data_IF_577409721627
#
_entry.id   IF_577409721627
#
_cell.length_a   1.000
_cell.length_b   1.000
_cell.length_c   1.000
_cell.angle_alpha   90.00
_cell.angle_beta   90.00
_cell.angle_gamma   90.00
#
_symmetry.space_group_name_H-M   'P 1'
#
loop_
_entity.id
_entity.type
_entity.pdbx_description
1 polymer ?
#
# COMPACT_ATOMS: atom_id res chain seq x y z
N UNK A 1 -28.35 18.04 13.39
CA UNK A 1 -28.84 18.08 14.75
C UNK A 1 -27.13 17.46 15.56
N UNK A 2 -27.43 18.60 16.20
CA UNK A 2 -25.48 18.95 16.72
C UNK A 2 -25.13 17.72 17.60
N UNK A 3 -23.89 17.18 17.00
CA UNK A 3 -23.42 15.73 17.54
C UNK A 3 -23.12 16.31 19.02
N UNK A 4 -23.25 17.61 19.43
CA UNK A 4 -23.00 17.93 20.61
C UNK A 4 -23.74 17.76 22.27
N UNK A 5 -25.04 17.54 21.30
CA UNK A 5 -26.25 16.91 21.87
C UNK A 5 -26.70 15.58 22.63
N UNK A 6 -25.32 14.75 21.73
CA UNK A 6 -25.25 13.01 22.15
C UNK A 6 -24.59 13.04 23.80
N UNK A 7 -23.71 13.95 23.63
CA UNK A 7 -23.22 13.89 25.27
C UNK A 7 -23.52 13.67 26.24
N UNK A 8 -24.54 14.65 26.08
CA UNK A 8 -25.51 14.19 28.02
C UNK A 8 -26.76 13.43 28.01
N UNK A 9 -26.81 13.10 26.56
CA UNK A 9 -27.79 11.26 26.86
C UNK A 9 -27.34 10.12 27.31
N UNK A 10 -25.73 10.53 27.13
CA UNK A 10 -24.99 9.10 27.30
C UNK A 10 -24.83 8.72 28.95
N UNK A 11 -25.32 9.50 29.51
CA UNK A 11 -25.26 9.72 31.10
C UNK A 11 -26.19 8.40 31.87
N UNK A 12 -27.37 8.16 31.04
CA UNK A 12 -28.41 7.89 31.83
C UNK A 12 -29.42 6.80 31.45
N UNK A 13 -29.41 6.12 29.84
CA UNK A 13 -29.85 4.86 29.29
C UNK A 13 -28.80 3.98 28.76
N UNK A 14 -28.16 2.93 29.86
CA UNK A 14 -27.44 1.85 29.34
C UNK A 14 -28.03 0.83 28.45
N UNK A 15 -28.89 1.35 27.60
CA UNK A 15 -29.75 0.58 26.71
C UNK A 15 -29.52 1.47 25.37
N UNK A 16 -28.75 2.65 24.46
CA UNK A 16 -28.83 3.66 23.82
C UNK A 16 -28.31 2.20 22.44
N UNK A 17 -29.05 2.03 22.05
CA UNK A 17 -29.13 1.50 20.47
C UNK A 17 -27.56 0.93 19.41
N UNK A 18 -26.80 0.23 20.54
CA UNK A 18 -25.41 0.39 19.62
C UNK A 18 -26.19 -0.79 18.02
N UNK A 19 -26.94 -1.76 19.14
CA UNK A 19 -27.16 -3.14 18.27
C UNK A 19 -28.10 -2.55 16.88
N UNK A 20 -29.00 -1.37 16.84
CA UNK A 20 -29.59 -1.09 15.85
C UNK A 20 -29.03 -0.08 14.87
N UNK A 21 -27.74 0.74 15.56
CA UNK A 21 -26.81 1.19 14.35
C UNK A 21 -26.41 0.75 13.74
N UNK A 22 -25.68 -1.01 14.40
CA UNK A 22 -24.92 -1.63 13.74
C UNK A 22 -25.37 -2.29 12.82
N UNK A 23 -26.73 -3.17 12.50
CA UNK A 23 -28.09 -3.31 11.95
C UNK A 23 -28.41 -2.05 10.68
N UNK A 24 -28.56 -0.63 11.33
CA UNK A 24 -28.64 0.30 10.28
C UNK A 24 -27.13 0.06 8.93
N UNK A 25 -25.98 0.54 9.69
CA UNK A 25 -24.89 0.29 9.03
C UNK A 25 -24.99 -0.85 8.25
N UNK A 26 -24.77 -1.85 8.50
CA UNK A 26 -24.93 -3.51 7.53
C UNK A 26 -25.57 -3.21 6.41
N UNK A 27 -27.18 -2.84 6.60
CA UNK A 27 -28.09 -2.97 5.90
C UNK A 27 -27.44 -1.98 4.29
N UNK A 28 -27.76 -0.49 4.99
CA UNK A 28 -26.73 0.45 4.03
C UNK A 28 -25.41 0.12 3.93
N UNK A 29 -24.65 -0.57 3.91
CA UNK A 29 -23.30 -1.48 3.50
C UNK A 29 -23.56 -2.06 2.32
N UNK A 30 -24.92 -3.37 2.21
CA UNK A 30 -24.87 -4.20 1.80
C UNK A 30 -25.56 -3.21 0.52
N UNK A 31 -26.74 -2.63 0.72
CA UNK A 31 -27.20 -1.82 -0.38
C UNK A 31 -26.18 -0.86 -1.17
N UNK A 32 -25.29 -0.05 -0.77
CA UNK A 32 -24.14 0.55 -1.20
C UNK A 32 -23.20 -0.29 -2.28
N UNK A 33 -22.78 -1.52 -1.55
CA UNK A 33 -21.62 -2.64 -1.88
C UNK A 33 -22.35 -3.01 -3.41
N UNK A 34 -23.69 -3.49 -3.67
CA UNK A 34 -24.51 -3.91 -4.37
C UNK A 34 -24.73 -2.67 -5.44
N UNK A 35 -25.04 -1.48 -5.34
CA UNK A 35 -24.59 -0.34 -5.76
C UNK A 35 -23.23 -0.09 -6.56
N UNK A 36 -22.28 0.08 -6.11
CA UNK A 36 -20.74 -0.09 -6.05
C UNK A 36 -21.08 -0.67 -7.52
N UNK A 37 -21.02 -2.10 -7.19
CA UNK A 37 -20.49 -2.68 -8.24
C UNK A 37 -21.02 -2.95 -9.25
N UNK A 38 -22.34 -2.07 -9.38
CA UNK A 38 -23.43 -2.17 -10.58
C UNK A 38 -23.24 -0.48 -11.01
N UNK A 39 -22.27 0.35 -10.59
CA UNK A 39 -22.22 1.83 -11.20
C UNK A 39 -20.49 2.41 -11.35
N UNK A 40 -20.28 2.92 -12.14
CA UNK A 40 -19.04 3.28 -12.67
C UNK A 40 -18.69 4.80 -11.78
N UNK A 41 -18.17 4.65 -11.09
CA UNK A 41 -16.70 6.12 -10.32
C UNK A 41 -16.26 6.65 -11.45
N UNK A 42 -16.17 8.16 -11.17
CA UNK A 42 -15.90 9.10 -11.72
C UNK A 42 -14.33 8.12 -11.96
N UNK A 43 -13.40 8.71 -13.23
CA UNK A 43 -12.24 8.47 -13.75
C UNK A 43 -11.32 9.50 -12.96
N UNK A 44 -10.11 9.07 -12.64
CA UNK A 44 -8.98 9.42 -11.69
C UNK A 44 -8.91 10.88 -11.68
N UNK A 45 -9.06 11.00 -13.49
CA UNK A 45 -9.10 12.46 -13.72
C UNK A 45 -8.94 13.43 -12.36
N UNK A 46 -10.81 13.11 -12.91
CA UNK A 46 -11.90 14.28 -12.12
C UNK A 46 -11.61 13.66 -10.70
N UNK A 47 -11.08 12.94 -10.06
CA UNK A 47 -11.29 12.71 -8.77
C UNK A 47 -9.37 13.43 -8.30
N UNK A 48 -8.63 13.42 -9.45
CA UNK A 48 -7.58 13.89 -9.15
C UNK A 48 -7.57 16.00 -8.83
N UNK A 49 -8.35 15.86 -10.14
CA UNK A 49 -9.16 17.48 -9.83
C UNK A 49 -9.73 17.83 -8.45
N UNK A 50 -10.62 17.01 -8.01
CA UNK A 50 -11.73 17.18 -6.88
C UNK A 50 -10.18 17.50 -5.58
N UNK A 51 -9.53 16.50 -5.36
CA UNK A 51 -8.14 16.63 -3.94
C UNK A 51 -7.67 17.89 -4.70
N UNK A 52 -7.34 18.16 -5.88
CA UNK A 52 -6.28 19.69 -6.26
C UNK A 52 -6.80 20.43 -5.55
N UNK A 53 -8.08 20.90 -6.14
CA UNK A 53 -9.34 22.05 -5.79
C UNK A 53 -9.13 21.97 -3.84
N UNK A 54 -9.21 20.73 -3.66
CA UNK A 54 -9.62 20.41 -2.20
C UNK A 54 -8.30 21.37 -1.44
N UNK A 55 -7.20 20.93 -1.95
CA UNK A 55 -6.05 21.33 -1.40
C UNK A 55 -5.49 22.91 -1.82
N UNK A 56 -5.58 23.21 -3.07
CA UNK A 56 -5.74 24.90 -3.44
C UNK A 56 -6.71 25.94 -2.32
N UNK A 57 -7.80 25.09 -2.28
CA UNK A 57 -8.75 26.14 -1.66
C UNK A 57 -9.24 26.21 -0.08
N UNK A 58 -8.36 24.78 0.67
CA UNK A 58 -8.02 24.12 1.88
C UNK A 58 -9.79 23.94 2.54
N UNK A 59 -10.22 23.33 1.59
CA UNK A 59 -11.51 22.71 1.42
C UNK A 59 -11.25 21.33 2.42
N UNK A 60 -11.78 20.83 2.94
CA UNK A 60 -11.56 19.40 4.06
C UNK A 60 -11.82 18.23 3.18
N UNK A 61 -10.93 17.69 2.72
CA UNK A 61 -11.03 16.22 2.03
C UNK A 61 -12.45 15.35 2.53
N UNK A 62 -12.79 15.19 3.58
CA UNK A 62 -13.70 14.37 4.14
C UNK A 62 -15.73 15.10 3.27
N UNK A 63 -14.90 16.06 3.03
CA UNK A 63 -15.91 16.59 1.64
C UNK A 63 -15.70 16.44 0.06
N UNK A 64 -14.40 16.07 -0.43
CA UNK A 64 -14.17 15.43 -1.60
C UNK A 64 -14.45 13.99 -0.96
N UNK A 65 -14.60 13.16 -0.29
CA UNK A 65 -14.65 11.88 -0.02
C UNK A 65 -16.75 11.30 -0.25
N UNK A 66 -17.30 12.55 0.18
CA UNK A 66 -18.40 12.92 0.02
C UNK A 66 -19.09 13.10 -1.49
N UNK A 67 -18.14 14.18 -2.21
CA UNK A 67 -18.65 14.18 -3.55
C UNK A 67 -18.42 13.29 -4.70
N UNK A 68 -17.47 11.81 -4.35
CA UNK A 68 -17.24 11.24 -5.05
C UNK A 68 -18.31 10.19 -5.23
N UNK A 69 -19.04 9.94 -3.97
CA UNK A 69 -19.62 9.13 -3.58
C UNK A 69 -20.82 9.88 -3.92
N UNK A 70 -21.07 11.17 -4.33
CA UNK A 70 -22.46 11.63 -4.86
C UNK A 70 -22.46 11.67 -6.38
N UNK A 71 -21.43 11.85 -6.97
CA UNK A 71 -21.22 12.01 -8.92
C UNK A 71 -21.67 10.57 -8.86
N UNK A 72 -20.90 9.42 -8.33
CA UNK A 72 -21.16 8.13 -8.56
C UNK A 72 -22.56 7.63 -8.46
N UNK A 73 -23.22 8.12 -7.52
CA UNK A 73 -24.71 8.03 -7.46
C UNK A 73 -25.51 8.87 -8.87
N UNK A 74 -25.01 10.18 -8.72
CA UNK A 74 -25.54 10.69 -10.30
C UNK A 74 -25.04 9.82 -11.66
N UNK A 75 -23.55 9.27 -11.55
CA UNK A 75 -23.66 8.75 -12.89
C UNK A 75 -24.26 7.58 -13.06
N UNK A 76 -24.53 6.51 -11.97
CA UNK A 76 -25.76 5.37 -11.65
C UNK A 76 -26.74 5.82 -12.19
N UNK A 77 -27.52 7.05 -11.82
CA UNK A 77 -29.13 7.61 -11.93
C UNK A 77 -29.12 7.90 -13.46
N UNK A 78 -28.13 8.20 -13.81
CA UNK A 78 -27.77 8.98 -15.55
C UNK A 78 -28.06 7.79 -16.22
N UNK A 79 -27.59 6.72 -16.05
CA UNK A 79 -27.77 5.49 -16.94
C UNK A 79 -29.31 4.84 -16.99
N UNK A 80 -29.97 4.83 -15.67
CA UNK A 80 -31.08 4.47 -15.68
C UNK A 80 -31.85 5.17 -16.51
N UNK A 81 -31.77 6.40 -16.65
CA UNK A 81 -32.33 7.54 -16.87
C UNK A 81 -32.24 7.88 -18.33
N UNK A 82 -31.16 6.73 -19.19
CA UNK A 82 -31.03 6.83 -20.38
C UNK A 82 -31.96 7.39 -21.69
N UNK A 83 -33.41 7.09 -21.04
CA UNK A 83 -34.56 8.04 -21.94
C UNK A 83 -34.95 9.19 -22.19
N UNK A 84 -34.39 10.12 -20.82
CA UNK A 84 -34.84 11.48 -20.91
C UNK A 84 -34.03 12.31 -20.86
N UNK A 85 -32.40 12.14 -20.96
CA UNK A 85 -31.41 13.44 -20.89
C UNK A 85 -30.57 12.95 -22.57
N UNK A 86 -29.78 14.00 -23.21
CA UNK A 86 -29.70 14.00 -24.52
C UNK A 86 -28.22 13.19 -24.42
N UNK A 87 -28.08 12.48 -24.94
CA UNK A 87 -26.91 10.96 -24.92
C UNK A 87 -25.86 11.77 -25.08
N UNK A 88 -25.28 12.78 -25.89
CA UNK A 88 -24.59 13.59 -26.31
C UNK A 88 -23.34 14.71 -24.93
N UNK A 89 -24.18 14.69 -24.23
CA UNK A 89 -23.58 15.50 -23.05
C UNK A 89 -23.08 14.53 -22.61
N UNK A 90 -23.16 13.27 -22.29
CA UNK A 90 -22.83 12.24 -21.09
C UNK A 90 -21.59 11.71 -21.02
N UNK A 91 -20.69 12.34 -22.50
CA UNK A 91 -19.01 11.27 -22.58
C UNK A 91 -18.41 12.55 -22.35
N UNK A 92 -18.87 14.07 -22.37
CA UNK A 92 -18.11 14.56 -22.24
C UNK A 92 -17.56 15.41 -20.84
N UNK A 93 -16.06 15.03 -20.97
CA UNK A 93 -15.31 14.66 -19.18
C UNK A 93 -15.46 16.16 -18.83
N UNK A 94 -15.88 17.43 -19.43
CA UNK A 94 -15.51 19.00 -18.72
C UNK A 94 -17.55 18.70 -18.52
N UNK A 95 -18.17 18.34 -18.74
CA UNK A 95 -19.74 17.73 -18.29
C UNK A 95 -19.50 17.30 -17.30
N UNK A 96 -18.90 16.06 -16.67
CA UNK A 96 -18.97 15.05 -15.52
C UNK A 96 -18.10 16.05 -14.79
N UNK A 97 -16.68 16.67 -15.05
CA UNK A 97 -16.45 17.58 -13.83
C UNK A 97 -16.90 18.59 -13.27
N UNK A 98 -17.50 19.45 -14.37
CA UNK A 98 -18.24 20.53 -13.79
C UNK A 98 -19.67 19.74 -12.64
N UNK A 99 -20.06 18.74 -12.96
CA UNK A 99 -20.78 17.82 -12.04
C UNK A 99 -20.39 17.41 -10.85
N UNK A 100 -19.11 16.77 -11.25
CA UNK A 100 -18.46 16.61 -10.06
C UNK A 100 -18.19 17.98 -8.86
N UNK A 101 -18.08 18.93 -9.66
CA UNK A 101 -17.96 20.54 -8.83
C UNK A 101 -19.26 20.66 -8.08
N UNK A 102 -20.40 20.34 -8.63
CA UNK A 102 -21.42 20.95 -8.02
C UNK A 102 -22.03 19.99 -7.10
N UNK A 103 -21.59 18.23 -6.84
CA UNK A 103 -21.36 17.75 -5.81
C UNK A 103 -20.24 18.11 -5.07
N UNK A 104 -18.59 18.62 -4.94
CA UNK A 104 -18.64 19.23 -3.88
C UNK A 104 -18.96 20.43 -3.19
N UNK A 105 -20.01 21.59 -3.98
CA UNK A 105 -20.62 22.21 -3.57
C UNK A 105 -21.55 21.58 -2.78
N UNK A 106 -22.19 20.50 -2.95
CA UNK A 106 -23.34 19.96 -1.91
C UNK A 106 -22.71 19.45 -1.27
N UNK A 107 -21.77 18.64 -0.86
CA UNK A 107 -21.22 18.42 0.20
C UNK A 107 -20.63 19.35 1.63
N UNK A 108 -20.20 20.16 0.75
CA UNK A 108 -20.18 21.33 1.57
C UNK A 108 -21.17 21.65 2.47
N UNK A 109 -21.65 22.09 1.30
CA UNK A 109 -23.78 22.86 1.97
C UNK A 109 -24.10 21.64 2.94
N UNK A 110 -23.86 20.44 2.79
CA UNK A 110 -24.68 19.25 3.88
C UNK A 110 -23.83 19.41 5.30
N UNK A 111 -22.70 19.53 5.06
CA UNK A 111 -21.38 19.52 6.54
C UNK A 111 -21.78 20.51 6.72
N UNK A 112 -21.77 21.86 6.07
CA UNK A 112 -21.58 23.42 6.79
C UNK A 112 -22.63 24.12 6.98
N UNK A 113 -23.18 24.34 8.59
CA UNK A 113 -23.97 24.96 8.67
C UNK A 113 -24.32 26.27 7.48
N UNK A 114 -22.61 26.91 7.72
CA UNK A 114 -22.41 28.26 7.11
C UNK A 114 -22.16 28.78 5.74
N UNK A 115 -22.13 27.56 5.17
CA UNK A 115 -21.61 27.55 3.65
C UNK A 115 -21.84 28.67 2.61
N UNK A 116 -23.05 28.94 3.13
CA UNK A 116 -23.61 29.86 2.23
C UNK A 116 -23.00 31.43 1.94
N UNK A 117 -21.95 31.86 1.90
CA UNK A 117 -21.32 32.78 1.55
C UNK A 117 -19.49 32.38 1.56
N UNK A 118 -19.14 31.06 1.32
CA UNK A 118 -17.47 31.04 0.84
C UNK A 118 -17.39 31.94 -0.55
N UNK A 119 -16.57 32.89 -0.27
CA UNK A 119 -15.54 33.13 -1.11
C UNK A 119 -14.86 32.63 -2.34
N UNK A 120 -14.61 31.59 -1.68
CA UNK A 120 -13.62 30.61 -1.93
C UNK A 120 -14.38 29.68 -2.77
N UNK A 121 -15.74 29.26 -2.82
CA UNK A 121 -16.33 28.41 -4.19
C UNK A 121 -16.89 29.25 -5.45
N UNK A 122 -17.03 30.53 -5.12
CA UNK A 122 -17.02 31.33 -6.58
C UNK A 122 -15.95 31.63 -7.32
N UNK A 123 -14.69 31.44 -6.14
CA UNK A 123 -13.71 31.68 -7.30
C UNK A 123 -13.49 30.19 -8.02
N UNK A 124 -13.93 29.19 -7.61
CA UNK A 124 -13.87 27.86 -8.39
C UNK A 124 -14.95 28.06 -9.49
N UNK A 125 -16.53 28.58 -9.00
CA UNK A 125 -17.33 28.54 -9.91
C UNK A 125 -16.67 29.53 -11.41
N UNK A 126 -16.20 30.52 -11.10
CA UNK A 126 -15.33 31.54 -12.13
C UNK A 126 -14.34 30.44 -13.35
N UNK A 127 -13.66 29.92 -12.70
CA UNK A 127 -12.61 28.98 -13.56
C UNK A 127 -13.23 28.07 -14.29
N UNK A 128 -13.98 27.18 -14.06
CA UNK A 128 -15.00 26.11 -14.52
C UNK A 128 -16.09 26.28 -15.08
N UNK A 129 -16.92 27.28 -15.21
CA UNK A 129 -18.52 27.83 -15.38
C UNK A 129 -18.39 29.32 -16.25
N UNK A 130 -19.30 29.31 -17.09
CA UNK A 130 -19.83 30.39 -17.52
C UNK A 130 -20.83 31.33 -17.04
N UNK A 131 -21.05 32.57 -17.17
CA UNK A 131 -21.88 32.88 -16.33
C UNK A 131 -23.33 32.61 -16.47
N UNK A 132 -23.84 32.16 -15.39
CA UNK A 132 -24.87 32.08 -14.91
C UNK A 132 -25.44 30.27 -15.32
N UNK A 133 -24.27 29.55 -16.09
CA UNK A 133 -24.17 28.22 -16.19
C UNK A 133 -24.22 27.50 -14.95
N UNK A 134 -23.69 28.08 -13.92
CA UNK A 134 -23.28 27.15 -12.87
C UNK A 134 -24.87 26.60 -11.66
N UNK A 135 -25.47 27.92 -12.16
CA UNK A 135 -26.74 27.55 -11.16
C UNK A 135 -27.88 26.40 -12.37
N UNK A 136 -27.60 26.66 -13.60
CA UNK A 136 -28.54 25.54 -13.99
C UNK A 136 -27.89 23.90 -14.35
N UNK A 137 -27.10 23.70 -13.73
CA UNK A 137 -25.79 22.64 -14.13
C UNK A 137 -26.24 22.09 -12.29
N UNK A 138 -26.31 23.12 -11.39
CA UNK A 138 -26.83 23.41 -10.29
C UNK A 138 -27.97 22.06 -9.75
N UNK A 139 -28.65 22.86 -10.35
CA UNK A 139 -30.46 22.52 -10.62
C UNK A 139 -30.52 20.81 -11.49
N UNK A 140 -29.98 20.71 -12.49
CA UNK A 140 -30.06 19.42 -13.07
C UNK A 140 -29.19 18.28 -11.84
N UNK A 141 -28.43 18.92 -11.14
CA UNK A 141 -27.83 17.66 -10.55
C UNK A 141 -28.39 17.20 -9.76
N UNK A 142 -29.32 18.72 -9.15
CA UNK A 142 -29.96 18.15 -7.59
C UNK A 142 -31.50 17.30 -8.26
N UNK A 143 -31.74 17.79 -9.01
CA UNK A 143 -33.46 16.94 -9.68
C UNK A 143 -32.98 15.65 -10.15
N UNK A 144 -31.57 15.12 -10.24
CA UNK A 144 -31.57 14.06 -10.10
C UNK A 144 -31.31 12.93 -8.59
N UNK A 145 -30.32 13.70 -8.17
CA UNK A 145 -29.73 13.00 -6.54
C UNK A 145 -30.67 13.16 -5.21
N UNK A 146 -31.62 14.04 -5.46
CA UNK A 146 -32.21 15.31 -4.43
C UNK A 146 -32.99 14.07 -3.39
N UNK A 147 -33.16 12.94 -3.85
CA UNK A 147 -33.97 11.64 -3.06
C UNK A 147 -32.54 10.85 -2.65
N UNK A 148 -31.43 11.06 -2.96
CA UNK A 148 -30.18 9.97 -2.79
C UNK A 148 -28.77 10.95 -2.01
N UNK A 149 -29.87 11.95 -1.66
CA UNK A 149 -28.11 12.82 -1.16
C UNK A 149 -27.67 12.36 0.27
N UNK A 150 -28.06 11.48 1.45
CA UNK A 150 -27.62 10.28 1.99
C UNK A 150 -26.68 9.10 1.66
N UNK A 151 -25.56 8.99 1.49
CA UNK A 151 -24.55 8.08 1.05
C UNK A 151 -23.82 7.70 2.63
N UNK A 152 -23.53 6.19 2.75
CA UNK A 152 -22.72 5.51 3.67
C UNK A 152 -21.15 6.38 3.72
N UNK A 153 -20.82 6.75 4.04
CA UNK A 153 -18.99 6.79 4.36
C UNK A 153 -18.13 5.97 4.93
N UNK A 154 -17.19 5.40 4.65
CA UNK A 154 -16.30 4.96 5.84
C UNK A 154 -15.92 5.56 7.35
N UNK A 155 -15.86 6.62 7.02
CA UNK A 155 -15.95 7.28 8.50
C UNK A 155 -17.04 7.10 9.43
N UNK A 156 -18.10 7.18 9.22
CA UNK A 156 -19.39 6.98 10.06
C UNK A 156 -19.08 5.00 10.87
N UNK A 157 -18.52 4.40 9.91
CA UNK A 157 -18.14 3.11 10.17
C UNK A 157 -17.00 2.88 11.27
N UNK A 158 -15.87 3.87 10.72
CA UNK A 158 -14.75 4.32 12.00
C UNK A 158 -15.31 4.55 13.31
N UNK A 159 -15.86 5.75 13.05
CA UNK A 159 -16.42 6.61 14.33
C UNK A 159 -16.91 5.54 15.33
N UNK A 160 -18.13 4.65 14.57
CA UNK A 160 -19.06 3.30 15.39
C UNK A 160 -17.85 2.66 16.10
N UNK A 161 -17.10 2.03 15.12
CA UNK A 161 -15.87 1.12 15.96
C UNK A 161 -15.03 1.93 16.66
N UNK A 162 -14.72 2.67 16.83
CA UNK A 162 -13.92 3.51 17.71
C UNK A 162 -14.56 3.69 19.07
N UNK A 163 -15.67 3.59 18.94
CA UNK A 163 -16.78 4.45 20.41
C UNK A 163 -17.09 2.81 20.42
N UNK A 164 -17.29 1.48 20.05
CA UNK A 164 -17.62 0.30 20.03
C UNK A 164 -16.52 -0.27 20.79
N UNK A 165 -15.47 -0.48 20.52
CA UNK A 165 -13.95 -1.04 21.27
C UNK A 165 -13.75 -0.05 22.29
N UNK A 166 -14.21 1.07 22.01
CA UNK A 166 -13.53 2.06 23.46
C UNK A 166 -12.26 2.33 23.41
N UNK A 167 -11.48 2.44 21.84
CA UNK A 167 -10.09 2.42 21.36
C UNK A 167 -9.51 4.44 21.89
N UNK A 168 -8.50 3.85 21.90
CA UNK A 168 -7.71 5.41 21.98
C UNK A 168 -8.00 6.53 21.00
N UNK A 169 -8.07 7.61 21.12
CA UNK A 169 -8.31 8.58 19.91
C UNK A 169 -6.77 8.32 19.06
N UNK A 170 -6.65 7.82 18.08
CA UNK A 170 -6.15 7.57 16.81
C UNK A 170 -5.45 9.01 16.12
N UNK A 171 -4.44 8.90 15.46
CA UNK A 171 -3.50 9.85 14.67
C UNK A 171 -4.42 10.11 13.42
N UNK A 172 -5.23 11.27 13.57
CA UNK A 172 -5.87 11.76 13.17
C UNK A 172 -5.69 12.24 11.66
N UNK A 173 -3.95 12.07 11.90
CA UNK A 173 -3.50 12.29 10.21
C UNK A 173 -3.16 11.52 9.49
N UNK A 174 -3.24 10.52 10.01
CA UNK A 174 -2.66 9.17 9.82
C UNK A 174 -4.30 8.25 9.17
N UNK A 175 -4.90 8.06 9.83
CA UNK A 175 -6.68 8.21 9.18
C UNK A 175 -6.72 8.56 8.22
N UNK A 176 -6.94 10.56 7.83
CA UNK A 176 -7.07 10.92 7.16
C UNK A 176 -6.45 10.20 5.77
N UNK A 177 -5.14 10.26 5.88
CA UNK A 177 -3.60 10.11 4.60
C UNK A 177 -4.67 8.53 4.33
N UNK A 178 -5.27 7.55 4.94
CA UNK A 178 -5.07 6.13 4.60
C UNK A 178 -6.81 6.32 3.79
N UNK A 179 -7.78 7.27 3.97
CA UNK A 179 -9.22 7.23 3.31
C UNK A 179 -9.15 8.61 2.41
N UNK A 180 -7.72 8.92 2.31
CA UNK A 180 -7.61 9.84 0.86
C UNK A 180 -7.19 8.72 -0.01
N UNK A 181 -6.41 7.97 0.34
CA UNK A 181 -5.76 6.93 -0.59
C UNK A 181 -6.64 6.01 -1.17
N UNK A 182 -7.87 5.51 0.03
CA UNK A 182 -9.19 4.69 -0.41
C UNK A 182 -10.08 5.31 -1.70
N UNK A 183 -10.24 6.77 -1.36
CA UNK A 183 -10.90 7.33 -2.19
C UNK A 183 -10.06 8.19 -3.14
N UNK A 184 -9.04 8.12 -2.98
CA UNK A 184 -8.53 8.15 -4.55
C UNK A 184 -8.48 7.76 -5.71
N UNK A 185 -8.47 6.00 -5.45
CA UNK A 185 -8.71 5.02 -5.95
C UNK A 185 -10.07 4.12 -5.50
N UNK A 186 -11.08 4.70 -5.82
CA UNK A 186 -12.39 3.98 -5.47
C UNK A 186 -12.47 2.99 -6.28
N UNK A 187 -12.44 2.64 -7.43
CA UNK A 187 -12.36 1.29 -8.12
C UNK A 187 -11.87 0.38 -7.32
N UNK A 188 -10.43 0.45 -6.97
CA UNK A 188 -9.71 -0.38 -6.48
C UNK A 188 -9.96 -1.19 -4.47
N UNK A 189 -10.91 0.07 -4.28
CA UNK A 189 -11.46 -0.52 -2.93
C UNK A 189 -12.78 -0.78 -1.82
N UNK A 190 -13.72 0.52 -2.97
CA UNK A 190 -14.89 0.54 -2.20
C UNK A 190 -15.70 -0.42 -2.86
N UNK A 191 -15.33 -1.18 -3.74
CA UNK A 191 -16.33 -2.87 -4.04
C UNK A 191 -16.22 -3.60 -2.57
N UNK A 192 -15.23 -3.46 -1.85
CA UNK A 192 -15.08 -4.25 -0.52
C UNK A 192 -16.23 -3.86 0.22
N UNK A 193 -16.68 -4.42 1.62
CA UNK A 193 -17.13 -3.97 2.37
C UNK A 193 -16.73 -3.24 3.25
N UNK A 194 -17.94 -1.84 3.81
CA UNK A 194 -17.19 -0.81 4.31
C UNK A 194 -16.33 -1.51 5.86
N UNK A 195 -17.14 -2.29 6.28
CA UNK A 195 -16.64 -3.16 7.95
C UNK A 195 -15.37 -3.87 7.39
N UNK A 196 -14.93 -4.40 6.41
CA UNK A 196 -14.11 -5.02 6.61
C UNK A 196 -12.48 -3.61 5.81
N UNK A 197 -13.17 -3.00 5.04
CA UNK A 197 -12.37 -2.09 4.90
C UNK A 197 -11.73 -0.82 6.43
N UNK A 198 -12.88 -0.84 7.38
CA UNK A 198 -12.61 -0.37 8.41
C UNK A 198 -11.92 -1.17 9.31
N UNK A 199 -12.18 -2.05 9.78
CA UNK A 199 -11.30 -3.38 10.24
C UNK A 199 -9.44 -3.13 10.07
N UNK A 200 -9.85 -3.06 8.94
CA UNK A 200 -8.54 -3.31 8.16
C UNK A 200 -7.61 -1.43 8.66
N UNK A 201 -9.02 -0.51 8.53
CA UNK A 201 -8.01 0.91 8.74
C UNK A 201 -7.51 0.74 10.04
N UNK A 202 -8.40 0.35 10.98
CA UNK A 202 -8.67 0.67 12.43
C UNK A 202 -6.75 -0.88 12.95
N UNK A 203 -6.54 -2.09 12.57
CA UNK A 203 -5.24 -2.40 12.71
C UNK A 203 -4.29 -1.24 12.31
N UNK A 204 -4.56 -1.06 10.80
CA UNK A 204 -3.31 -0.50 10.53
C UNK A 204 -2.71 0.77 11.21
N UNK A 205 -3.63 1.45 11.35
CA UNK A 205 -3.26 2.51 12.55
C UNK A 205 -2.80 2.18 14.02
N UNK A 206 -3.52 0.74 14.60
CA UNK A 206 -3.37 0.65 15.30
C UNK A 206 -1.33 0.06 15.18
N UNK A 207 -1.62 -0.89 14.37
CA UNK A 207 -0.17 -0.90 14.42
C UNK A 207 1.17 -0.54 14.50
N UNK A 208 0.39 0.65 13.17
CA UNK A 208 1.21 2.18 12.85
C UNK A 208 1.60 2.91 14.55
N UNK A 209 0.98 2.72 15.26
CA UNK A 209 1.19 3.33 16.26
C UNK A 209 2.20 2.43 17.29
N UNK A 210 1.89 1.00 17.33
CA UNK A 210 2.15 0.06 18.14
C UNK A 210 3.40 -0.96 17.61
N UNK A 211 4.25 -0.10 16.60
CA UNK A 211 5.33 -0.58 16.05
C UNK A 211 6.65 -1.41 16.81
N UNK A 212 6.83 -1.53 18.12
CA UNK A 212 7.44 -2.10 18.81
C UNK A 212 6.50 -3.69 19.23
N UNK A 213 5.51 -3.51 19.31
CA UNK A 213 4.74 -5.09 19.75
C UNK A 213 4.60 -6.04 18.41
N UNK A 214 4.00 -5.02 17.34
CA UNK A 214 3.44 -5.44 16.04
C UNK A 214 4.69 -6.24 15.30
N UNK A 215 5.95 -5.80 15.70
CA UNK A 215 6.80 -6.01 14.96
C UNK A 215 6.94 -8.09 15.16
N UNK A 216 6.09 -8.70 16.23
CA UNK A 216 6.04 -10.04 16.28
C UNK A 216 5.04 -10.33 15.24
N UNK A 217 4.02 -9.53 15.40
CA UNK A 217 2.76 -9.92 14.23
C UNK A 217 2.61 -10.06 12.78
N UNK A 218 3.32 -8.72 12.59
CA UNK A 218 3.17 -8.63 10.82
C UNK A 218 4.76 -8.09 10.69
N UNK A 219 4.91 -9.52 10.07
CA UNK A 219 6.44 -9.84 9.15
C UNK A 219 5.77 -8.12 8.59
N UNK A 220 6.44 -7.25 8.85
CA UNK A 220 6.50 -6.03 7.85
C UNK A 220 7.89 -6.22 6.87
N UNK A 221 7.77 -7.55 6.19
CA UNK A 221 9.06 -7.36 5.29
C UNK A 221 8.84 -6.32 3.94
N UNK A 222 9.51 -5.47 4.22
CA UNK A 222 9.29 -4.25 3.45
C UNK A 222 9.39 -4.96 1.95
N UNK A 223 8.49 -4.65 0.93
CA UNK A 223 8.61 -4.76 -0.44
C UNK A 223 9.85 -4.22 -1.15
N UNK A 224 11.18 -4.63 -0.64
CA UNK A 224 12.54 -4.57 -1.13
C UNK A 224 12.74 -6.74 -1.17
N UNK A 225 13.05 -6.64 -2.01
CA UNK A 225 14.14 -7.86 -2.15
C UNK A 225 14.71 -8.10 -1.02
N UNK A 226 14.60 -9.09 0.24
CA UNK A 226 15.79 -8.85 0.93
C UNK A 226 16.54 -10.31 0.48
N UNK A 227 17.65 -9.40 0.10
CA UNK A 227 19.14 -10.74 -0.25
C UNK A 227 19.13 -11.84 0.91
N UNK A 228 18.62 -10.89 2.27
CA UNK A 228 18.41 -11.84 3.56
C UNK A 228 17.76 -13.11 3.02
N UNK A 229 16.28 -13.09 2.58
CA UNK A 229 15.47 -14.47 2.51
C UNK A 229 16.29 -15.46 1.36
N UNK A 230 17.51 -14.95 0.60
CA UNK A 230 18.20 -16.13 -0.23
C UNK A 230 19.40 -16.89 0.68
N UNK A 231 19.61 -15.93 1.77
CA UNK A 231 20.73 -16.62 2.72
C UNK A 231 20.31 -16.85 3.89
N UNK A 232 19.21 -17.13 4.14
CA UNK A 232 18.39 -17.15 5.43
C UNK A 232 17.49 -18.42 5.18
N UNK A 233 16.92 -18.30 4.06
CA UNK A 233 15.88 -19.18 3.59
C UNK A 233 16.14 -20.29 2.70
N UNK A 234 17.12 -19.78 2.02
CA UNK A 234 17.52 -21.01 0.79
C UNK A 234 19.24 -21.73 1.01
N UNK A 235 20.17 -20.82 1.33
CA UNK A 235 21.34 -21.39 1.76
C UNK A 235 21.54 -21.64 3.28
N UNK A 236 21.01 -21.26 3.77
CA UNK A 236 21.19 -21.81 5.47
C UNK A 236 20.09 -22.60 5.78
N UNK A 237 18.85 -22.49 5.04
CA UNK A 237 17.36 -23.69 5.22
C UNK A 237 17.95 -25.03 4.29
N UNK A 238 19.08 -25.06 3.15
CA UNK A 238 20.08 -25.92 3.02
C UNK A 238 20.67 -26.71 3.70
N UNK A 239 21.09 -26.34 4.74
CA UNK A 239 22.01 -26.91 5.39
C UNK A 239 23.11 -26.37 5.85
N UNK A 240 23.50 -25.58 4.75
CA UNK A 240 24.67 -24.71 4.93
C UNK A 240 25.01 -24.02 6.19
N UNK A 241 26.42 -24.11 7.08
CA UNK A 241 26.49 -23.61 7.98
C UNK A 241 26.46 -22.33 8.48
N UNK A 242 27.22 -21.59 7.24
CA UNK A 242 27.27 -20.49 6.99
C UNK A 242 27.29 -19.61 5.74
N UNK A 243 26.84 -18.80 5.80
CA UNK A 243 26.72 -18.42 4.22
C UNK A 243 26.91 -16.38 3.90
N UNK A 244 26.75 -16.09 2.73
CA UNK A 244 26.62 -14.05 2.58
C UNK A 244 26.50 -14.51 1.24
N UNK A 245 25.74 -13.44 0.37
CA UNK A 245 26.04 -12.44 -0.62
C UNK A 245 26.65 -10.97 -0.70
N UNK A 246 27.35 -10.71 -1.81
CA UNK A 246 28.07 -10.22 -2.25
C UNK A 246 27.91 -9.14 -3.53
N UNK A 247 27.87 -8.43 -3.80
CA UNK A 247 28.11 -7.91 -5.28
C UNK A 247 29.65 -8.24 -5.91
N UNK A 248 29.17 -8.51 -7.15
CA UNK A 248 30.54 -8.96 -7.99
C UNK A 248 31.02 -7.95 -8.28
N UNK A 249 30.91 -6.31 -8.16
CA UNK A 249 31.54 -5.31 -8.77
C UNK A 249 32.78 -4.63 -7.77
N UNK A 250 32.17 -4.77 -6.22
CA UNK A 250 33.09 -4.17 -5.34
C UNK A 250 33.53 -5.88 -4.07
N UNK A 251 32.75 -6.19 -4.00
CA UNK A 251 32.70 -7.22 -3.01
C UNK A 251 32.43 -6.96 -1.69
N UNK A 252 31.17 -5.70 -2.05
CA UNK A 252 30.22 -5.39 -0.74
C UNK A 252 29.08 -6.53 -0.53
N UNK A 253 28.92 -6.82 0.83
CA UNK A 253 28.10 -7.34 2.08
C UNK A 253 26.51 -7.07 1.37
N UNK A 254 26.11 -7.65 0.87
CA UNK A 254 24.54 -7.66 0.42
C UNK A 254 23.64 -8.40 1.44
N UNK A 255 24.14 -9.16 1.77
CA UNK A 255 23.40 -9.69 3.06
C UNK A 255 24.29 -11.27 3.85
N UNK A 256 24.19 -11.46 5.05
CA UNK A 256 24.98 -12.58 5.58
C UNK A 256 24.24 -13.25 6.54
N UNK A 257 24.51 -14.63 6.66
CA UNK A 257 23.78 -15.32 7.87
C UNK A 257 24.22 -15.03 9.73
N UNK A 258 23.26 -14.95 10.41
CA UNK A 258 23.47 -14.81 11.35
C UNK A 258 24.80 -15.09 12.28
N UNK A 259 25.62 -14.84 13.16
CA UNK A 259 26.78 -15.36 13.56
C UNK A 259 28.26 -15.38 12.51
N UNK A 260 27.69 -14.67 11.22
CA UNK A 260 28.98 -14.72 10.52
C UNK A 260 29.47 -13.31 9.73
N UNK A 261 30.09 -13.25 9.52
CA UNK A 261 30.87 -11.42 9.14
C UNK A 261 32.15 -11.71 8.31
N UNK A 262 32.41 -11.25 7.17
CA UNK A 262 33.61 -11.19 6.12
C UNK A 262 34.57 -10.16 7.32
N UNK A 263 35.81 -10.61 6.98
CA UNK A 263 36.58 -9.40 8.07
C UNK A 263 36.71 -8.57 6.76
N UNK A 264 37.56 -7.26 7.09
CA UNK A 264 37.58 -5.89 5.94
C UNK A 264 38.86 -6.68 4.97
N UNK A 265 38.28 -6.42 3.70
CA UNK A 265 39.26 -6.37 2.29
C UNK A 265 38.78 -8.19 1.81
N UNK A 266 37.91 -8.82 2.41
CA UNK A 266 37.86 -10.30 2.24
C UNK A 266 37.13 -10.42 1.12
N UNK A 267 35.73 -9.56 0.98
CA UNK A 267 35.02 -9.48 -0.51
C UNK A 267 35.08 -8.79 -1.29
N UNK A 268 36.10 -7.84 -0.95
CA UNK A 268 36.71 -7.05 -2.04
C UNK A 268 38.05 -7.90 -3.41
N UNK A 269 38.74 -9.21 -2.35
CA UNK A 269 38.98 -9.93 -2.46
C UNK A 269 38.74 -10.94 -3.69
N UNK A 270 37.61 -11.61 -3.42
CA UNK A 270 36.60 -12.58 -3.86
C UNK A 270 36.07 -11.70 -5.63
N UNK A 271 35.75 -10.39 -5.40
CA UNK A 271 35.35 -9.75 -6.49
C UNK A 271 36.19 -9.35 -7.58
N UNK A 272 37.68 -9.12 -7.02
CA UNK A 272 39.13 -8.90 -7.54
C UNK A 272 39.52 -10.27 -8.37
N UNK A 273 39.40 -11.63 -7.94
CA UNK A 273 39.93 -12.86 -7.83
C UNK A 273 38.97 -13.39 -8.91
N UNK A 274 37.60 -12.71 -9.51
CA UNK A 274 37.03 -13.37 -10.26
C UNK A 274 37.09 -12.62 -11.56
N UNK A 275 38.27 -11.61 -11.51
CA UNK A 275 38.86 -11.11 -12.49
C UNK A 275 40.36 -11.43 -13.27
N UNK A 276 40.47 -12.65 -12.30
CA UNK A 276 41.38 -13.47 -12.81
C UNK A 276 41.39 -14.43 -11.86
N UNK A 277 41.12 -15.82 -12.24
CA UNK A 277 40.63 -16.90 -11.70
C UNK A 277 41.34 -17.73 -11.06
N UNK A 278 43.06 -17.96 -11.94
CA UNK A 278 44.17 -18.27 -10.91
C UNK A 278 44.64 -17.83 -9.65
N UNK A 279 43.93 -16.49 -9.58
CA UNK A 279 44.20 -16.08 -7.96
C UNK A 279 43.90 -16.64 -6.74
N UNK A 280 42.72 -17.36 -7.17
CA UNK A 280 42.23 -18.26 -6.30
C UNK A 280 43.13 -19.25 -5.75
N UNK A 281 43.64 -20.07 -6.99
CA UNK A 281 45.00 -20.95 -6.82
C UNK A 281 46.23 -20.72 -5.50
N UNK A 282 46.40 -19.77 -6.33
CA UNK A 282 47.53 -19.29 -5.82
C UNK A 282 47.44 -18.33 -4.52
N UNK A 283 46.47 -17.78 -4.25
CA UNK A 283 46.28 -16.85 -2.73
C UNK A 283 45.31 -18.04 -1.32
N UNK A 284 44.54 -18.91 -1.99
CA UNK A 284 43.25 -19.51 -1.31
C UNK A 284 42.21 -19.25 -1.16
N UNK A 285 41.80 -19.24 -0.58
CA UNK A 285 39.84 -18.41 -0.52
C UNK A 285 40.39 -18.27 1.01
N UNK A 286 39.78 -17.25 1.18
CA UNK A 286 40.19 -16.67 2.98
C UNK A 286 38.25 -16.10 3.38
N UNK A 287 37.65 -16.27 4.41
CA UNK A 287 36.35 -15.90 4.90
C UNK A 287 36.68 -16.11 5.88
N UNK A 288 35.87 -15.09 6.90
CA UNK A 288 36.08 -14.83 8.47
C UNK A 288 37.25 -15.14 8.88
N UNK A 289 38.26 -14.77 8.11
CA UNK A 289 39.70 -15.02 8.83
C UNK A 289 40.19 -16.52 8.46
N UNK A 290 39.68 -17.80 7.72
CA UNK A 290 39.71 -18.75 7.79
C UNK A 290 40.28 -19.14 6.34
N UNK A 291 41.40 -19.93 5.92
CA UNK A 291 41.68 -20.65 4.86
C UNK A 291 40.87 -21.87 4.27
N UNK A 292 41.04 -21.69 2.88
CA UNK A 292 40.54 -23.05 2.50
C UNK A 292 40.94 -23.37 1.31
N UNK A 293 41.60 -24.28 0.97
CA UNK A 293 42.42 -24.85 0.24
C UNK A 293 41.48 -25.14 -0.97
N UNK A 294 41.83 -24.65 -2.21
CA UNK A 294 40.89 -24.71 -4.17
C UNK A 294 41.06 -26.05 -4.48
N UNK A 295 39.96 -26.82 -4.57
CA UNK A 295 40.05 -27.92 -5.70
C UNK A 295 39.83 -27.19 -6.70
N UNK A 296 38.82 -26.62 -7.01
CA UNK A 296 38.63 -26.19 -8.64
C UNK A 296 38.01 -24.33 -8.65
N UNK A 297 38.22 -24.24 -9.93
CA UNK A 297 38.16 -22.71 -9.89
C UNK A 297 37.81 -22.09 -11.40
N UNK A 298 36.50 -21.84 -11.59
CA UNK A 298 36.29 -21.69 -12.93
C UNK A 298 35.87 -20.29 -12.96
N UNK A 299 35.30 -19.64 -13.99
CA UNK A 299 34.77 -18.48 -13.84
C UNK A 299 33.59 -17.89 -13.33
N UNK A 300 32.76 -18.98 -13.33
CA UNK A 300 31.47 -19.16 -12.46
C UNK A 300 31.44 -19.78 -10.99
N UNK A 301 31.95 -20.69 -10.90
CA UNK A 301 31.86 -21.32 -9.64
C UNK A 301 33.44 -21.98 -8.84
N UNK A 302 33.92 -21.94 -7.79
CA UNK A 302 35.01 -21.65 -6.87
C UNK A 302 34.90 -22.58 -5.70
N UNK A 303 35.78 -23.66 -5.60
CA UNK A 303 35.30 -25.01 -4.36
C UNK A 303 36.22 -24.79 -3.77
N UNK A 304 36.43 -24.66 -2.51
CA UNK A 304 37.32 -24.58 -1.29
C UNK A 304 37.07 -25.86 -0.63
N UNK A 305 38.26 -26.43 0.29
CA UNK A 305 37.89 -27.80 1.13
C UNK A 305 38.94 -26.87 2.10
N UNK A 306 37.99 -27.19 3.88
CA UNK A 306 39.46 -27.14 4.69
C UNK A 306 38.54 -28.32 5.76
N UNK A 307 39.65 -29.29 6.15
CA UNK A 307 39.10 -30.09 7.11
C UNK A 307 38.21 -31.32 6.45
N UNK A 308 37.19 -31.08 7.25
CA UNK A 308 35.98 -32.10 6.95
C UNK A 308 34.69 -31.18 6.03
N UNK A 309 34.93 -30.06 6.40
CA UNK A 309 34.27 -29.01 5.61
C UNK A 309 34.69 -27.77 4.49
N UNK A 310 33.92 -27.40 3.62
CA UNK A 310 34.34 -26.60 3.01
C UNK A 310 33.49 -25.04 2.43
N UNK A 311 34.13 -24.30 1.54
CA UNK A 311 33.44 -23.10 0.72
C UNK A 311 33.11 -23.26 -1.10
N UNK A 312 31.59 -22.80 -1.18
CA UNK A 312 31.40 -22.73 -2.34
C UNK A 312 31.29 -21.38 -2.94
N UNK A 313 31.73 -20.97 -3.67
CA UNK A 313 31.83 -19.55 -4.38
C UNK A 313 30.92 -19.60 -5.43
N UNK A 314 29.70 -18.87 -5.61
CA UNK A 314 29.46 -18.79 -7.05
C UNK A 314 29.18 -17.25 -7.51
N UNK A 315 29.76 -16.76 -8.75
CA UNK A 315 29.40 -15.75 -9.61
C UNK A 315 28.03 -15.72 -10.41
N UNK A 316 27.34 -14.78 -10.39
CA UNK A 316 26.18 -14.40 -11.51
C UNK A 316 26.94 -12.85 -11.68
N UNK A 317 25.36 -12.33 -12.46
CA UNK A 317 25.77 -10.89 -13.12
C UNK A 317 26.34 -10.38 -12.56
N UNK A 318 26.13 -9.71 -11.17
CA UNK A 318 25.71 -8.53 -10.33
C UNK A 318 26.40 -9.08 -8.78
N UNK A 319 26.12 -10.41 -8.88
CA UNK A 319 26.64 -10.76 -7.70
C UNK A 319 27.56 -12.19 -7.36
N UNK A 320 27.81 -12.30 -6.06
CA UNK A 320 28.45 -13.51 -5.50
C UNK A 320 28.02 -14.21 -4.42
N UNK A 321 27.71 -15.31 -4.41
CA UNK A 321 27.19 -15.97 -3.54
C UNK A 321 28.25 -17.20 -3.17
N UNK A 322 27.75 -16.59 -1.46
CA UNK A 322 29.42 -17.63 -1.01
C UNK A 322 28.05 -18.54 -0.11
N UNK A 323 28.31 -19.98 0.25
CA UNK A 323 28.20 -20.94 1.09
C UNK A 323 29.56 -21.69 1.95
N UNK A 324 29.66 -21.63 3.25
CA UNK A 324 30.34 -22.52 3.87
C UNK A 324 29.41 -23.74 4.93
N UNK A 325 30.13 -25.23 4.52
CA UNK A 325 29.35 -26.21 5.18
C UNK A 325 30.36 -26.89 5.65
N UNK A 326 30.17 -28.03 6.91
CA UNK A 326 30.67 -28.56 7.73
C UNK A 326 30.05 -30.16 7.45
N UNK A 327 31.05 -30.86 8.27
CA UNK A 327 30.65 -32.76 8.06
C UNK A 327 29.34 -32.78 8.32
N UNK A 328 28.45 -32.13 8.45
CA UNK A 328 26.78 -32.05 8.44
C UNK A 328 26.49 -32.60 6.74
N UNK A 329 27.08 -31.70 5.99
CA UNK A 329 26.53 -31.67 4.70
C UNK A 329 27.37 -31.70 3.80
N UNK A 330 26.92 -32.92 3.10
CA UNK A 330 28.14 -33.37 1.71
C UNK A 330 28.65 -32.37 1.06
N UNK A 331 29.12 -32.19 0.25
CA UNK A 331 30.17 -31.32 -0.51
C UNK A 331 29.10 -31.07 -2.02
N UNK A 332 28.92 -32.28 -2.32
CA UNK A 332 27.83 -31.94 -3.69
C UNK A 332 26.31 -31.73 -3.46
N UNK A 333 26.11 -31.97 -2.55
CA UNK A 333 25.01 -31.29 -1.48
C UNK A 333 25.30 -29.67 -1.89
N UNK A 334 26.15 -29.23 -0.87
CA UNK A 334 26.72 -27.93 -0.89
C UNK A 334 26.46 -27.12 -1.91
N UNK A 335 27.35 -27.58 -2.83
CA UNK A 335 27.45 -26.85 -4.34
C UNK A 335 26.14 -26.61 -5.28
N UNK A 336 25.23 -27.67 -4.92
CA UNK A 336 23.79 -27.76 -5.42
C UNK A 336 23.23 -26.80 -5.14
N UNK A 337 23.54 -26.70 -3.97
CA UNK A 337 22.55 -25.24 -2.87
C UNK A 337 22.94 -24.33 -3.61
N UNK A 338 24.13 -23.63 -3.22
CA UNK A 338 24.30 -22.40 -4.12
C UNK A 338 24.32 -22.50 -5.05
N UNK A 339 24.69 -23.44 -5.99
CA UNK A 339 24.80 -23.00 -7.64
C UNK A 339 22.75 -22.67 -7.70
N UNK A 340 21.87 -23.39 -7.14
CA UNK A 340 20.80 -23.11 -7.94
C UNK A 340 20.37 -22.47 -7.52
N UNK A 341 20.47 -21.32 -6.28
CA UNK A 341 20.16 -19.66 -5.95
C UNK A 341 20.87 -18.95 -6.91
N UNK A 342 22.16 -19.28 -7.18
CA UNK A 342 22.89 -18.61 -8.72
C UNK A 342 22.17 -18.39 -9.78
N UNK A 343 21.67 -19.79 -10.19
CA UNK A 343 20.94 -19.55 -11.60
C UNK A 343 19.55 -19.02 -11.70
N UNK A 344 18.95 -19.21 -10.52
CA UNK A 344 17.57 -18.58 -10.22
C UNK A 344 18.05 -17.04 -10.37
N UNK A 345 18.79 -16.11 -9.45
CA UNK A 345 19.66 -14.99 -9.69
C UNK A 345 19.86 -14.55 -11.13
N UNK A 346 20.40 -15.72 -11.55
CA UNK A 346 20.95 -15.36 -13.45
C UNK A 346 19.49 -15.31 -14.28
N UNK A 347 18.63 -16.01 -13.85
CA UNK A 347 17.91 -16.18 -14.44
C UNK A 347 16.10 -14.74 -14.28
N UNK A 348 16.97 -14.51 -13.41
CA UNK A 348 16.04 -13.49 -12.93
C UNK A 348 17.01 -11.92 -13.43
N UNK A 349 17.61 -11.77 -13.90
CA UNK A 349 19.07 -10.86 -14.25
C UNK A 349 19.78 -10.10 -13.74
N UNK A 350 19.94 -10.85 -12.09
CA UNK A 350 21.08 -10.06 -11.41
C UNK A 350 22.44 -10.90 -11.66
#
# INVERSE_FOLDING_TARGET
>A
MNIELVGDIVKNDSSFYFTELYHYLIFNEEKWRDYNQLYPFPDESIISSLFCLAKKFSIDTSNVHYSICLIQRFLGLLEINKNKINLKRKTNSIYILQMSICALNLSCKIKNMYWNQSNIFKQIIQLYFEDKEYSSMELEFLDIIKFYLRVPMLSDFYDFFIELFHLQPMDKEIYQSILNIIYFKPKDFLYKPFTLLTFAIICFILILNNRNDTKYYLKWDYIKMSWQQYVDGNLIGAGLKQACILGAADGGVWATSAGFSLKAGEGATFASNYKDVTKFTANGIVANGVKYFVLKSDPRSVYGKQGAGGIVLVKTTQAILVGIYDEKLQPGAAAFAVEKVADYLIDSGY
#
